data_IF_666053797153
#
_entry.id   IF_666053797153
#
_cell.length_a   1.000
_cell.length_b   1.000
_cell.length_c   1.000
_cell.angle_alpha   90.00
_cell.angle_beta   90.00
_cell.angle_gamma   90.00
#
_symmetry.space_group_name_H-M   'P 1'
#
loop_
_entity.id
_entity.type
_entity.pdbx_description
1 polymer ?
#
# COMPACT_ATOMS: atom_id res chain seq x y z
N UNK A 1 -4.81 3.39 -12.68
CA UNK A 1 -3.83 3.63 -11.54
C UNK A 1 -5.13 3.54 -10.57
N UNK A 2 -4.09 2.40 -9.41
CA UNK A 2 -5.05 2.69 -8.23
C UNK A 2 -5.77 4.21 -7.54
N UNK A 3 -6.87 3.88 -6.72
CA UNK A 3 -7.21 4.42 -5.51
C UNK A 3 -6.14 4.97 -4.64
N UNK A 4 -6.14 6.25 -4.48
CA UNK A 4 -5.19 6.47 -2.85
C UNK A 4 -5.61 5.42 -1.99
N UNK A 5 -6.45 4.11 -1.85
CA UNK A 5 -6.89 3.77 -0.52
C UNK A 5 -7.17 2.74 -0.92
N UNK A 6 -6.38 2.28 -2.45
CA UNK A 6 -6.08 0.26 -2.20
C UNK A 6 -5.21 0.12 -1.40
N UNK A 7 -5.15 -0.97 -0.86
CA UNK A 7 -6.48 -2.16 -1.01
C UNK A 7 -7.75 -2.20 -0.40
N UNK A 8 -8.19 -0.98 0.41
CA UNK A 8 -8.98 -1.14 1.46
C UNK A 8 -9.68 0.17 0.76
N UNK A 9 -10.63 -0.04 -0.06
CA UNK A 9 -11.49 1.34 -0.32
C UNK A 9 -12.56 2.13 0.58
N UNK A 10 -12.82 1.05 1.21
CA UNK A 10 -13.69 1.55 2.71
C UNK A 10 -13.87 0.96 3.87
N UNK A 11 -14.00 1.49 4.74
CA UNK A 11 -14.53 0.81 6.43
C UNK A 11 -14.90 1.39 7.02
N UNK A 12 -15.95 0.73 7.89
CA UNK A 12 -16.69 0.89 8.87
C UNK A 12 -16.77 0.13 10.15
N UNK A 13 -16.61 0.74 11.07
CA UNK A 13 -16.97 0.28 12.60
C UNK A 13 -18.43 0.18 12.93
N UNK A 14 -19.10 -0.95 13.36
CA UNK A 14 -20.18 -1.23 13.20
C UNK A 14 -20.76 -1.21 15.03
N UNK A 15 -19.66 -0.97 15.65
CA UNK A 15 -19.76 -1.09 17.31
C UNK A 15 -18.86 -0.06 18.14
N UNK A 16 -18.72 0.60 18.99
CA UNK A 16 -19.85 -0.21 19.34
C UNK A 16 -21.56 0.60 19.17
N UNK A 17 -22.43 0.00 19.71
CA UNK A 17 -23.59 0.50 19.44
C UNK A 17 -24.35 1.35 20.01
N UNK A 18 -23.24 2.11 21.01
CA UNK A 18 -23.89 3.30 21.48
C UNK A 18 -23.30 4.89 21.29
N UNK A 19 -23.58 4.93 20.07
CA UNK A 19 -23.23 6.45 19.21
C UNK A 19 -24.41 6.80 19.38
N UNK A 20 -24.92 7.87 19.03
CA UNK A 20 -25.74 8.33 18.43
C UNK A 20 -25.40 8.27 16.82
N UNK A 21 -24.63 8.50 16.04
CA UNK A 21 -24.42 8.45 14.52
C UNK A 21 -24.12 6.63 14.39
N UNK A 22 -23.69 6.18 14.88
CA UNK A 22 -24.13 4.61 15.06
C UNK A 22 -25.24 4.36 13.66
N UNK A 23 -26.37 4.79 14.29
CA UNK A 23 -27.79 4.22 13.98
C UNK A 23 -27.81 5.42 12.40
N UNK A 24 -27.33 5.91 11.95
CA UNK A 24 -27.40 6.86 10.62
C UNK A 24 -26.64 5.77 9.76
N UNK A 25 -25.70 5.65 10.77
CA UNK A 25 -24.13 4.64 9.70
C UNK A 25 -24.61 3.22 9.49
N UNK A 26 -26.06 2.93 10.12
CA UNK A 26 -26.61 1.78 9.72
C UNK A 26 -27.27 2.08 8.69
N UNK A 27 -27.70 2.78 8.57
CA UNK A 27 -29.23 2.99 7.26
C UNK A 27 -27.97 2.97 6.22
N UNK A 28 -26.70 3.19 5.66
CA UNK A 28 -26.16 3.03 4.60
C UNK A 28 -24.82 1.89 4.38
N UNK A 29 -25.39 0.62 4.72
CA UNK A 29 -24.77 -0.54 4.38
C UNK A 29 -23.41 -0.06 3.64
N UNK A 30 -22.36 -0.84 3.80
CA UNK A 30 -21.44 -0.65 2.63
C UNK A 30 -21.95 -1.86 1.70
N UNK A 31 -21.48 -1.39 -0.01
CA UNK A 31 -21.95 -2.24 -0.74
C UNK A 31 -20.72 -2.23 -1.49
N UNK A 32 -20.35 -3.42 -2.10
CA UNK A 32 -19.27 -3.53 -2.57
C UNK A 32 -19.64 -3.19 -4.22
N UNK A 33 -18.43 -3.19 -4.97
CA UNK A 33 -18.49 -2.72 -6.51
C UNK A 33 -18.47 -4.10 -7.20
N UNK A 34 -18.41 -3.96 -8.65
CA UNK A 34 -17.77 -4.53 -9.75
C UNK A 34 -16.01 -4.82 -9.49
N UNK A 35 -15.75 -5.51 -8.85
CA UNK A 35 -14.63 -5.92 -8.15
C UNK A 35 -13.96 -5.26 -7.17
N UNK A 36 -14.87 -5.39 -6.17
CA UNK A 36 -15.02 -4.77 -4.63
C UNK A 36 -15.31 -6.72 -3.70
N UNK A 37 -14.68 -6.73 -3.24
CA UNK A 37 -14.98 -7.81 -1.96
C UNK A 37 -15.64 -7.41 -0.60
N UNK A 38 -16.47 -7.43 0.14
CA UNK A 38 -17.14 -7.06 1.90
C UNK A 38 -16.69 -8.31 2.27
N UNK A 39 -15.65 -7.42 3.58
CA UNK A 39 -14.86 -8.49 4.30
C UNK A 39 -16.41 -7.92 5.69
N UNK A 40 -16.64 -8.39 6.57
CA UNK A 40 -17.24 -8.80 7.76
C UNK A 40 -16.05 -8.80 8.78
N UNK A 41 -16.07 -8.54 9.96
CA UNK A 41 -15.71 -9.07 11.16
C UNK A 41 -16.53 -9.27 11.94
N UNK A 42 -16.58 -10.63 12.70
CA UNK A 42 -17.42 -10.82 14.02
C UNK A 42 -16.64 -11.07 15.00
N UNK A 43 -15.83 -10.58 15.62
CA UNK A 43 -15.41 -10.58 16.68
C UNK A 43 -13.74 -10.99 16.23
N UNK A 44 -12.97 -12.28 16.19
CA UNK A 44 -12.26 -12.52 15.61
C UNK A 44 -12.09 -13.08 14.54
N UNK A 45 -13.18 -13.57 14.05
CA UNK A 45 -13.48 -14.37 12.67
C UNK A 45 -13.55 -13.37 11.86
N UNK A 46 -13.16 -13.30 9.99
CA UNK A 46 -13.03 -12.54 9.25
C UNK A 46 -13.92 -13.38 8.10
N UNK A 47 -14.99 -12.38 7.68
CA UNK A 47 -16.00 -13.35 6.29
C UNK A 47 -16.16 -12.70 5.32
N UNK A 48 -15.36 -13.08 4.63
CA UNK A 48 -15.28 -12.35 2.84
C UNK A 48 -17.17 -12.91 2.18
N UNK A 49 -17.60 -11.87 1.43
CA UNK A 49 -18.87 -12.13 0.92
C UNK A 49 -19.73 -11.33 1.38
N UNK A 50 -21.34 -12.01 0.90
CA UNK A 50 -22.77 -11.63 1.33
C UNK A 50 -22.94 -12.53 2.76
N UNK A 51 -23.44 -11.69 3.54
CA UNK A 51 -23.71 -12.55 4.72
C UNK A 51 -25.05 -12.46 4.86
N UNK A 52 -26.07 -13.59 5.33
CA UNK A 52 -27.27 -13.58 6.13
C UNK A 52 -27.85 -12.39 6.91
N UNK A 53 -28.63 -11.56 6.86
CA UNK A 53 -28.24 -10.65 7.78
C UNK A 53 -28.02 -10.84 9.28
N UNK A 54 -28.76 -12.00 10.11
CA UNK A 54 -28.48 -12.37 10.99
C UNK A 54 -27.10 -12.74 11.72
N UNK A 55 -25.98 -12.94 10.53
CA UNK A 55 -24.31 -12.99 10.73
C UNK A 55 -24.13 -11.58 10.58
N UNK A 56 -24.42 -10.75 9.39
CA UNK A 56 -24.25 -9.68 9.26
C UNK A 56 -24.47 -8.76 10.48
N UNK A 57 -25.80 -8.78 11.39
CA UNK A 57 -26.15 -7.89 12.71
C UNK A 57 -25.31 -8.24 13.29
N UNK A 58 -24.44 -9.41 13.78
CA UNK A 58 -23.23 -9.43 14.76
C UNK A 58 -21.88 -8.82 14.39
N UNK A 59 -22.05 -8.36 13.13
CA UNK A 59 -20.33 -7.84 12.91
C UNK A 59 -20.13 -6.35 13.86
N UNK A 60 -18.81 -6.95 14.12
CA UNK A 60 -18.21 -5.38 14.47
C UNK A 60 -17.49 -4.44 13.58
N UNK A 61 -17.10 -4.55 12.50
CA UNK A 61 -16.76 -3.77 11.39
C UNK A 61 -17.47 -4.88 9.57
N UNK A 62 -17.04 -3.64 9.15
CA UNK A 62 -17.20 -4.07 7.82
C UNK A 62 -16.47 -3.41 6.76
N UNK A 63 -15.50 -4.11 6.19
CA UNK A 63 -14.11 -3.32 5.00
C UNK A 63 -14.83 -3.58 3.43
N UNK A 64 -14.19 -2.70 2.81
CA UNK A 64 -14.71 -3.42 1.63
C UNK A 64 -13.13 -2.91 0.86
N UNK A 65 -12.52 -4.56 0.04
CA UNK A 65 -11.66 -4.50 -0.73
C UNK A 65 -11.49 -4.15 -1.60
N UNK A 66 -10.61 -3.87 -2.60
CA UNK A 66 -10.32 -3.78 -4.34
C UNK A 66 -9.74 -5.16 -4.86
N UNK A 67 -10.10 -5.74 -5.30
CA UNK A 67 -9.70 -7.03 -5.68
C UNK A 67 -9.66 -7.38 -7.02
N UNK A 68 -9.30 -6.03 -7.91
CA UNK A 68 -8.71 -5.90 -8.80
C UNK A 68 -7.45 -6.17 -9.26
N UNK A 69 -6.82 -7.41 -10.58
CA UNK A 69 -5.89 -7.42 -10.91
C UNK A 69 -5.00 -6.75 -11.43
N UNK A 70 -3.44 -6.98 -11.21
CA UNK A 70 -2.54 -5.85 -12.18
C UNK A 70 -2.83 -4.31 -11.67
N UNK A 71 -2.77 -4.15 -10.77
CA UNK A 71 -3.24 -2.92 -9.93
C UNK A 71 -2.01 -2.07 -10.18
N UNK A 72 -1.49 -1.45 -10.77
CA UNK A 72 -0.26 -0.36 -10.80
C UNK A 72 -0.54 0.78 -9.87
N UNK A 73 0.56 0.55 -9.21
CA UNK A 73 0.92 1.32 -7.91
C UNK A 73 2.30 2.24 -8.23
N UNK A 74 2.56 3.92 -8.13
CA UNK A 74 3.84 4.82 -8.54
C UNK A 74 4.29 4.89 -6.93
N UNK A 75 5.59 4.13 -6.66
CA UNK A 75 6.38 5.16 -6.04
C UNK A 75 7.34 5.97 -6.36
N UNK A 76 7.67 6.81 -5.86
CA UNK A 76 9.03 7.99 -6.32
C UNK A 76 9.69 7.52 -4.44
N UNK A 77 11.22 8.00 -4.84
CA UNK A 77 11.95 8.26 -3.75
C UNK A 77 13.57 8.80 -4.39
N UNK A 78 14.04 9.23 -3.37
CA UNK A 78 15.25 9.92 -3.72
C UNK A 78 16.75 8.91 -3.29
N UNK A 79 17.65 8.74 -3.84
CA UNK A 79 18.83 7.90 -3.44
C UNK A 79 19.86 9.08 -3.26
N UNK A 80 20.48 9.10 -2.25
CA UNK A 80 21.56 9.95 -2.19
C UNK A 80 22.88 9.70 -3.04
N UNK A 81 23.67 10.59 -4.44
CA UNK A 81 24.90 10.36 -4.71
C UNK A 81 26.21 9.53 -3.80
N UNK A 82 27.22 9.15 -4.75
CA UNK A 82 28.33 9.02 -3.36
C UNK A 82 29.03 10.12 -3.23
N UNK A 83 28.73 11.73 -4.60
CA UNK A 83 28.89 12.88 -4.29
C UNK A 83 27.96 13.64 -3.33
N UNK A 84 28.67 14.66 -2.31
CA UNK A 84 27.67 14.93 -1.40
C UNK A 84 26.50 16.76 -2.61
N UNK A 85 25.47 16.65 -1.88
CA UNK A 85 24.40 17.57 -2.55
C UNK A 85 24.11 17.11 -3.97
N UNK A 86 24.08 15.60 -4.48
CA UNK A 86 23.62 15.04 -5.65
C UNK A 86 22.59 13.85 -4.93
N UNK A 87 21.55 14.08 -5.74
CA UNK A 87 20.34 13.28 -5.45
C UNK A 87 19.92 12.02 -6.87
N UNK A 88 19.34 11.07 -6.90
CA UNK A 88 18.80 10.37 -8.07
C UNK A 88 16.97 10.08 -7.92
N UNK A 89 16.40 10.95 -8.48
CA UNK A 89 15.06 10.41 -8.72
C UNK A 89 14.77 9.64 -8.91
N UNK A 90 14.20 8.84 -8.26
CA UNK A 90 13.95 7.23 -8.71
C UNK A 90 12.50 7.45 -8.47
N UNK A 91 11.60 6.50 -9.50
CA UNK A 91 10.30 5.73 -9.64
C UNK A 91 10.19 4.30 -9.96
N UNK A 92 9.52 3.80 -9.23
CA UNK A 92 9.27 2.41 -9.49
C UNK A 92 7.38 1.89 -9.33
N UNK A 93 7.06 1.48 -10.33
CA UNK A 93 5.89 1.13 -10.26
C UNK A 93 5.89 -0.63 -10.34
N UNK A 94 5.12 -0.62 -9.00
CA UNK A 94 4.47 -2.51 -8.91
C UNK A 94 3.22 -2.64 -9.17
N UNK A 95 2.99 -3.56 -9.44
CA UNK A 95 1.98 -4.76 -10.29
C UNK A 95 1.45 -5.31 -8.53
N UNK A 96 0.08 -4.74 -8.44
CA UNK A 96 0.01 -5.81 -6.98
C UNK A 96 -1.85 -5.96 -7.29
N UNK A 97 -2.15 -7.34 -6.52
CA UNK A 97 -3.22 -8.00 -6.54
C UNK A 97 -3.47 -8.52 -5.61
N UNK A 98 -4.50 -8.14 -5.22
CA UNK A 98 -4.92 -8.87 -3.52
C UNK A 98 -5.74 -10.48 -4.03
N UNK A 99 -4.64 -11.14 -3.38
CA UNK A 99 -4.52 -12.75 -3.60
C UNK A 99 -5.78 -13.28 -2.36
N UNK A 100 -5.83 -12.42 -1.13
CA UNK A 100 -6.89 -12.94 0.24
C UNK A 100 -7.14 -11.85 0.95
N UNK A 101 -8.00 -11.24 0.80
CA UNK A 101 -9.12 -9.78 1.47
C UNK A 101 -9.22 -9.91 2.69
N UNK A 102 -9.23 -11.48 3.31
CA UNK A 102 -9.35 -11.50 4.93
C UNK A 102 -8.09 -11.36 5.37
N UNK A 103 -6.85 -11.80 5.03
CA UNK A 103 -5.13 -11.28 5.62
C UNK A 103 -4.83 -9.80 5.31
N UNK A 104 -5.66 -9.14 3.98
CA UNK A 104 -5.92 -7.69 4.13
C UNK A 104 -6.57 -7.05 4.92
N UNK A 105 -7.67 -7.16 5.29
CA UNK A 105 -8.50 -6.45 6.85
C UNK A 105 -8.48 -6.80 8.20
N UNK A 106 -7.29 -8.52 8.52
CA UNK A 106 -6.65 -8.63 9.55
C UNK A 106 -5.46 -7.81 9.75
N UNK A 107 -4.22 -7.59 8.39
CA UNK A 107 -3.32 -6.96 8.44
C UNK A 107 -3.45 -5.14 8.63
N UNK A 108 -4.79 -5.08 8.13
CA UNK A 108 -5.21 -3.60 9.05
C UNK A 108 -5.46 -3.21 10.11
N UNK A 109 -5.84 -4.18 10.78
CA UNK A 109 -6.02 -4.14 12.01
C UNK A 109 -4.81 -4.25 13.07
N UNK A 110 -3.66 -5.05 12.90
CA UNK A 110 -3.03 -6.05 13.60
C UNK A 110 -1.53 -4.96 13.18
N UNK A 111 -1.64 -4.25 11.80
CA UNK A 111 -0.06 -3.81 11.80
C UNK A 111 -1.06 -1.99 11.16
N UNK A 112 -1.80 -1.91 11.21
CA UNK A 112 -2.27 -0.43 10.74
C UNK A 112 -1.96 0.11 9.46
N UNK A 113 -2.09 -1.22 8.27
CA UNK A 113 -2.17 -1.48 7.16
C UNK A 113 -3.47 -0.85 6.47
N UNK A 114 -3.51 0.85 6.28
CA UNK A 114 -4.52 1.12 5.55
C UNK A 114 -4.00 1.50 3.82
N UNK A 115 -2.72 1.92 3.87
CA UNK A 115 -2.21 2.44 2.50
C UNK A 115 -0.82 1.70 2.18
N UNK A 116 -1.27 0.54 1.26
CA UNK A 116 -0.18 0.09 0.68
C UNK A 116 1.14 0.74 0.28
N UNK A 117 0.34 2.01 -0.75
CA UNK A 117 1.40 2.91 -0.94
C UNK A 117 2.53 3.35 -0.06
N UNK A 118 2.41 3.78 1.13
CA UNK A 118 3.51 4.18 1.92
C UNK A 118 3.83 2.69 2.52
N UNK A 119 3.40 1.52 2.61
CA UNK A 119 3.91 0.15 2.98
C UNK A 119 5.28 0.00 1.58
N UNK A 120 4.95 0.47 0.42
CA UNK A 120 5.79 0.18 -0.76
C UNK A 120 7.03 1.15 -0.48
N UNK A 121 6.71 2.38 -0.38
CA UNK A 121 8.11 3.29 -0.40
C UNK A 121 8.46 3.12 0.99
N UNK A 122 7.75 2.45 2.21
CA UNK A 122 8.83 2.30 2.95
C UNK A 122 9.74 0.82 2.69
N UNK A 123 9.59 0.14 2.03
CA UNK A 123 10.01 -1.18 1.08
C UNK A 123 11.05 -1.20 -0.10
N UNK A 124 10.95 0.54 -0.55
CA UNK A 124 11.53 1.16 -1.88
C UNK A 124 12.83 2.12 -0.89
N UNK A 125 12.57 2.20 0.27
CA UNK A 125 13.68 2.99 1.29
C UNK A 125 15.15 2.88 0.49
N UNK A 126 15.78 3.54 -0.05
CA UNK A 126 17.25 3.40 -0.69
C UNK A 126 18.34 3.14 0.27
N UNK A 127 18.17 3.62 1.76
CA UNK A 127 19.34 3.56 2.30
C UNK A 127 20.52 3.31 2.48
N UNK A 128 20.60 1.34 2.10
CA UNK A 128 21.16 0.50 1.78
C UNK A 128 22.31 0.88 0.32
N UNK A 129 21.68 1.78 -0.34
CA UNK A 129 22.05 2.06 -1.27
C UNK A 129 22.68 3.84 -2.35
N UNK A 130 22.49 4.91 -0.81
CA UNK A 130 22.94 5.82 -0.52
C UNK A 130 24.58 6.16 -0.62
N UNK A 131 24.98 6.78 -1.04
CA UNK A 131 26.37 7.00 -0.91
C UNK A 131 27.35 6.06 -1.86
N UNK A 132 26.21 5.19 -2.64
CA UNK A 132 27.19 4.06 -3.51
C UNK A 132 27.58 4.35 -4.80
N UNK A 133 26.81 5.07 -5.86
CA UNK A 133 26.74 5.65 -7.09
C UNK A 133 27.37 7.20 -7.18
N UNK A 134 28.36 7.58 -8.56
CA UNK A 134 28.22 8.35 -8.73
C UNK A 134 27.61 9.04 -9.45
N UNK A 135 27.22 10.57 -9.76
CA UNK A 135 26.59 11.61 -10.62
C UNK A 135 26.92 10.56 -11.89
N UNK A 136 25.97 10.28 -12.83
CA UNK A 136 26.27 9.20 -14.25
C UNK A 136 26.29 7.72 -14.02
N UNK A 137 26.55 6.99 -12.83
CA UNK A 137 25.79 5.89 -13.03
C UNK A 137 24.06 5.16 -12.84
N UNK A 138 23.53 5.66 -13.75
CA UNK A 138 22.34 5.55 -13.78
C UNK A 138 22.65 3.94 -13.63
N UNK A 139 22.63 3.26 -14.83
CA UNK A 139 23.00 1.75 -14.99
C UNK A 139 23.01 0.93 -13.87
N UNK A 140 23.81 0.92 -12.98
CA UNK A 140 24.59 0.65 -12.05
C UNK A 140 23.45 0.51 -10.89
N UNK A 141 23.31 1.98 -10.94
CA UNK A 141 21.72 2.24 -9.71
C UNK A 141 20.78 1.56 -10.04
N UNK A 142 20.41 1.49 -11.01
CA UNK A 142 18.81 0.60 -11.81
C UNK A 142 19.46 -1.04 -11.48
N UNK A 143 20.34 -1.87 -11.78
CA UNK A 143 20.92 -2.95 -11.80
C UNK A 143 20.42 -3.08 -10.13
N UNK A 144 20.96 -2.36 -9.00
CA UNK A 144 21.16 -2.76 -7.26
C UNK A 144 19.79 -2.50 -7.03
N UNK A 145 18.71 -1.33 -7.64
CA UNK A 145 17.50 -1.46 -7.15
C UNK A 145 16.53 -2.39 -7.76
N UNK A 146 16.52 -3.08 -9.28
CA UNK A 146 15.96 -4.15 -9.63
C UNK A 146 16.52 -5.19 -8.16
N UNK A 147 17.55 -5.71 -8.50
CA UNK A 147 18.34 -6.67 -7.74
C UNK A 147 17.90 -6.73 -6.29
N UNK A 148 17.80 -5.44 -5.71
CA UNK A 148 17.38 -5.29 -4.32
C UNK A 148 15.63 -5.60 -4.48
N UNK A 149 14.72 -5.20 -5.40
CA UNK A 149 13.58 -5.44 -5.47
C UNK A 149 12.95 -6.63 -5.94
N UNK A 150 13.74 -7.42 -6.68
CA UNK A 150 13.34 -8.96 -7.04
C UNK A 150 13.11 -10.40 -6.27
N UNK A 151 13.93 -10.27 -5.16
CA UNK A 151 13.63 -11.77 -4.30
C UNK A 151 12.20 -11.64 -4.43
N UNK A 152 12.23 -13.14 -5.02
CA UNK A 152 10.30 -14.04 -5.77
C UNK A 152 9.72 -14.01 -4.33
N UNK A 153 9.83 -13.56 -3.14
CA UNK A 153 9.39 -13.53 -2.35
C UNK A 153 8.19 -12.33 -2.40
N UNK A 154 6.59 -12.35 -1.76
CA UNK A 154 5.86 -11.73 -2.02
C UNK A 154 6.57 -10.37 -0.90
N UNK A 155 6.80 -9.76 -1.54
CA UNK A 155 7.88 -8.10 -0.46
C UNK A 155 6.91 -8.23 0.63
N UNK A 156 7.20 -8.79 1.85
CA UNK A 156 6.90 -9.10 3.04
C UNK A 156 5.65 -7.78 3.72
N UNK A 157 5.82 -7.09 3.04
CA UNK A 157 5.25 -6.21 3.47
C UNK A 157 3.97 -6.06 3.75
N UNK A 158 2.98 -6.74 3.03
CA UNK A 158 1.48 -6.61 3.16
C UNK A 158 1.07 -8.25 2.80
N UNK A 159 0.51 -8.80 3.74
CA UNK A 159 -0.21 -9.99 3.91
C UNK A 159 -1.18 -9.68 2.86
N UNK A 160 -1.48 -10.46 2.24
CA UNK A 160 -3.11 -10.92 1.56
C UNK A 160 -3.15 -10.33 0.08
N UNK A 161 -1.77 -9.36 -0.29
CA UNK A 161 -1.10 -8.72 -1.18
C UNK A 161 -0.19 -9.41 -1.93
N UNK A 162 -0.09 -9.64 -3.62
CA UNK A 162 0.99 -10.02 -4.24
C UNK A 162 1.23 -8.89 -4.96
N UNK A 163 2.36 -8.64 -4.32
CA UNK A 163 3.22 -7.36 -5.16
C UNK A 163 4.17 -8.13 -6.38
N UNK A 164 4.22 -7.43 -7.61
CA UNK A 164 5.37 -7.48 -8.52
C UNK A 164 6.05 -6.34 -8.33
N UNK A 165 7.19 -6.04 -8.81
CA UNK A 165 7.98 -4.88 -9.33
C UNK A 165 7.54 -5.20 -10.85
N UNK A 166 7.15 -4.12 -11.54
CA UNK A 166 7.33 -3.88 -12.80
C UNK A 166 8.35 -2.90 -13.42
N UNK A 167 8.25 -2.10 -13.57
CA UNK A 167 9.19 -0.91 -13.94
C UNK A 167 10.03 -0.44 -12.92
N UNK A 168 11.39 -0.11 -12.87
CA UNK A 168 12.14 0.60 -12.35
C UNK A 168 12.82 1.74 -13.09
N UNK A 169 12.60 2.87 -13.03
CA UNK A 169 12.60 3.90 -13.44
C UNK A 169 14.10 5.08 -13.02
N UNK A 170 15.70 5.34 -12.93
CA UNK A 170 16.64 6.34 -12.22
C UNK A 170 16.51 6.98 -13.45
N UNK A 171 16.40 8.28 -12.67
CA UNK A 171 16.20 9.36 -13.68
C UNK A 171 17.84 10.34 -13.47
N UNK A 172 18.53 10.91 -14.17
CA UNK A 172 19.65 11.57 -14.09
C UNK A 172 19.80 12.05 -13.00
N UNK A 173 20.91 12.20 -11.92
CA UNK A 173 21.49 12.75 -10.91
C UNK A 173 21.29 13.98 -10.92
N UNK A 174 20.44 15.01 -9.99
CA UNK A 174 20.16 16.30 -9.40
C UNK A 174 20.60 16.83 -8.34
N UNK A 175 21.46 18.35 -8.62
CA UNK A 175 21.56 18.88 -7.22
C UNK A 175 20.28 18.74 -6.40
N UNK A 176 20.71 18.68 -4.88
CA UNK A 176 19.64 18.84 -4.05
C UNK A 176 19.64 20.29 -3.51
N UNK A 177 18.43 21.17 -4.23
CA UNK A 177 18.16 22.40 -3.95
C UNK A 177 18.11 22.28 -2.06
N UNK A 178 19.24 22.72 -1.76
CA UNK A 178 19.13 23.35 -0.22
C UNK A 178 18.51 24.52 -0.73
N UNK A 179 16.85 24.22 0.20
CA UNK A 179 15.85 25.18 0.29
C UNK A 179 16.83 25.93 1.95
N UNK A 180 17.31 27.02 1.56
CA UNK A 180 18.39 27.56 2.78
C UNK A 180 16.92 27.77 3.48
N UNK A 181 17.05 27.53 4.92
CA UNK A 181 15.85 28.32 6.10
C UNK A 181 16.24 29.54 6.18
N UNK A 182 15.57 30.75 5.70
CA UNK A 182 15.04 31.64 5.28
C UNK A 182 15.61 32.41 6.90
N UNK A 183 17.03 33.37 6.91
CA UNK A 183 17.04 33.79 8.41
C UNK A 183 16.04 35.14 8.81
#
# INVERSE_FOLDING_TARGET
MASRHYPIVAHRELWPRFRPNALRQRRHPLVAGRHEILVYQLGEEYLPGPLDPARAGRAVAATVVDVRRDVSIYTSDRVRSAEAGWEFPITVIFHCTVVDPVEVVRARHRRGLSDLRQSLRTALRPGRLDGRHRPGDLAGLRAALVARLEPQRPVPATPGVRVVVGEVEVRPCVAVDTVSPEA
#
